data_IF_479834322547
#
_entry.id   IF_479834322547
#
_cell.length_a   1.000
_cell.length_b   1.000
_cell.length_c   1.000
_cell.angle_alpha   90.00
_cell.angle_beta   90.00
_cell.angle_gamma   90.00
#
_symmetry.space_group_name_H-M   'P 1'
#
loop_
_entity.id
_entity.type
_entity.pdbx_description
1 polymer ?
#
# COMPACT_ATOMS: atom_id res chain seq x y z
N UNK A 1 -20.64 -4.48 2.15
CA UNK A 1 -19.10 -4.47 1.62
C UNK A 1 -19.30 -4.74 0.41
N UNK A 2 -18.39 -4.50 -0.20
CA UNK A 2 -17.95 -4.53 -1.53
C UNK A 2 -16.43 -5.18 -1.69
N UNK A 3 -16.28 -5.81 -2.76
CA UNK A 3 -14.69 -6.11 -3.11
C UNK A 3 -14.74 -5.10 -4.16
N UNK A 4 -13.54 -4.72 -4.11
CA UNK A 4 -12.68 -3.22 -5.15
C UNK A 4 -11.81 -4.06 -5.85
N UNK A 5 -12.30 -3.55 -7.06
CA UNK A 5 -10.82 -3.95 -8.22
C UNK A 5 -9.47 -3.43 -8.25
N UNK A 6 -8.60 -4.32 -7.82
CA UNK A 6 -7.30 -3.54 -7.56
C UNK A 6 -6.56 -3.41 -9.03
N UNK A 7 -6.03 -2.16 -9.06
CA UNK A 7 -5.09 -1.48 -10.13
C UNK A 7 -3.56 -2.64 -10.38
N UNK A 8 -3.56 -2.53 -11.58
CA UNK A 8 -2.03 -3.32 -11.32
C UNK A 8 -0.90 -2.71 -12.58
N UNK A 9 0.11 -2.89 -11.86
CA UNK A 9 1.25 -2.04 -12.97
C UNK A 9 1.24 -2.80 -14.16
N UNK A 10 1.58 -2.02 -15.59
CA UNK A 10 2.18 -0.79 -15.24
C UNK A 10 0.69 0.65 -15.33
N UNK A 11 -0.14 0.19 -14.72
CA UNK A 11 -1.22 1.41 -14.75
C UNK A 11 -0.68 3.03 -14.26
N UNK A 12 -1.07 3.88 -15.25
CA UNK A 12 -0.36 5.32 -15.08
C UNK A 12 -1.69 5.59 -13.70
N UNK A 13 -2.28 5.37 -13.44
CA UNK A 13 -3.43 5.41 -12.71
C UNK A 13 -2.37 4.93 -11.14
N UNK A 14 -1.51 4.42 -11.09
CA UNK A 14 -0.59 4.05 -9.24
C UNK A 14 0.56 4.74 -9.45
N UNK A 15 0.68 5.81 -10.63
CA UNK A 15 1.55 6.91 -9.97
C UNK A 15 1.44 8.40 -9.83
N UNK A 16 -0.14 8.44 -9.39
CA UNK A 16 -1.03 9.39 -8.95
C UNK A 16 -0.34 9.96 -7.92
N UNK A 17 -0.74 11.15 -7.25
CA UNK A 17 0.08 11.80 -5.80
C UNK A 17 -1.69 12.00 -4.94
N UNK A 18 -1.46 10.81 -4.26
CA UNK A 18 -3.14 10.46 -3.57
C UNK A 18 -3.10 12.30 -2.77
N UNK A 19 -4.10 12.73 -3.01
CA UNK A 19 -4.95 14.30 -1.79
C UNK A 19 -4.92 13.76 -0.51
N UNK A 20 -4.92 14.58 0.34
CA UNK A 20 -5.26 14.50 2.07
C UNK A 20 -6.63 14.22 1.81
N UNK A 21 -7.04 13.77 2.52
CA UNK A 21 -8.60 13.55 2.76
C UNK A 21 -8.98 14.33 3.91
N UNK A 22 -10.14 15.08 3.81
CA UNK A 22 -10.52 16.39 4.15
C UNK A 22 -11.17 16.86 5.54
N UNK A 23 -11.97 15.40 5.49
CA UNK A 23 -12.85 15.53 6.70
C UNK A 23 -12.95 13.50 6.83
N UNK A 24 -13.08 13.12 7.87
CA UNK A 24 -13.08 11.23 7.81
C UNK A 24 -14.75 11.45 7.90
N UNK A 25 -15.36 11.31 7.00
CA UNK A 25 -17.15 11.16 7.20
C UNK A 25 -17.32 9.83 6.83
N UNK A 26 -18.56 9.44 7.31
CA UNK A 26 -19.57 8.10 6.67
C UNK A 26 -18.66 7.31 5.18
N UNK A 27 -18.78 8.34 4.36
CA UNK A 27 -17.68 7.80 2.78
C UNK A 27 -16.32 7.01 3.27
N UNK A 28 -15.91 7.78 3.99
CA UNK A 28 -14.03 7.60 4.69
C UNK A 28 -14.51 6.04 5.01
N UNK A 29 -15.09 6.26 6.31
CA UNK A 29 -15.31 5.04 7.17
C UNK A 29 -15.72 3.60 6.57
N UNK A 30 -17.01 4.14 5.45
CA UNK A 30 -17.32 3.02 4.48
C UNK A 30 -15.94 2.75 3.58
N UNK A 31 -15.08 3.20 2.70
CA UNK A 31 -13.66 2.73 1.84
C UNK A 31 -13.07 2.57 3.05
N UNK A 32 -12.74 2.32 4.07
CA UNK A 32 -11.89 1.19 5.28
C UNK A 32 -12.30 0.33 4.87
N UNK A 33 -13.51 0.05 5.36
CA UNK A 33 -14.18 -1.14 5.36
C UNK A 33 -14.16 -2.09 4.18
N UNK A 34 -14.57 -1.25 2.91
CA UNK A 34 -14.27 -1.81 1.68
C UNK A 34 -13.10 -2.44 1.00
N UNK A 35 -11.92 -1.36 1.58
CA UNK A 35 -10.62 -1.42 1.67
C UNK A 35 -10.20 -3.21 2.05
N UNK A 36 -10.58 -2.82 3.46
CA UNK A 36 -10.07 -3.82 4.55
C UNK A 36 -10.72 -5.79 4.13
N UNK A 37 -11.65 -5.31 3.63
CA UNK A 37 -12.32 -6.55 2.80
C UNK A 37 -11.53 -6.82 1.93
N UNK A 38 -11.48 -5.86 0.53
CA UNK A 38 -10.79 -6.46 -0.43
C UNK A 38 -9.31 -7.00 -0.31
N UNK A 39 -8.44 -6.15 0.99
CA UNK A 39 -7.09 -6.71 1.33
C UNK A 39 -7.08 -8.30 2.17
N UNK A 40 -8.09 -8.58 2.80
CA UNK A 40 -7.98 -10.13 3.11
C UNK A 40 -8.68 -10.96 1.98
N UNK A 41 -9.39 -10.19 0.73
CA UNK A 41 -9.51 -11.23 -0.46
C UNK A 41 -8.52 -11.21 -0.90
N UNK A 42 -7.77 -10.28 -1.35
CA UNK A 42 -6.51 -10.54 -1.98
C UNK A 42 -5.15 -11.23 -1.25
N UNK A 43 -5.42 -12.19 -0.08
CA UNK A 43 -4.25 -11.98 0.76
C UNK A 43 -3.28 -11.44 0.84
N UNK A 44 -3.51 -9.81 1.06
CA UNK A 44 -2.64 -9.14 1.59
C UNK A 44 -2.80 -8.52 2.83
N UNK A 45 -1.79 -7.75 3.48
CA UNK A 45 -1.23 -7.14 4.68
C UNK A 45 -1.09 -5.58 4.78
N UNK A 46 -1.26 -4.74 3.47
CA UNK A 46 -1.24 -3.83 3.10
C UNK A 46 -2.17 -3.42 1.99
N UNK A 47 -3.20 -2.34 1.94
CA UNK A 47 -3.90 -1.68 0.60
C UNK A 47 -3.81 -0.06 1.09
N UNK A 48 -3.24 0.51 -0.01
CA UNK A 48 -3.26 1.59 -0.15
C UNK A 48 -4.79 2.17 -1.09
N UNK A 49 -5.15 3.28 -1.14
CA UNK A 49 -6.68 3.87 -1.63
C UNK A 49 -6.41 3.70 -3.00
N UNK A 50 -4.81 4.56 -3.47
CA UNK A 50 -4.43 4.51 -4.66
C UNK A 50 -4.40 2.89 -5.81
N UNK A 51 -4.64 2.04 -5.44
CA UNK A 51 -4.47 1.05 -5.84
C UNK A 51 -6.34 0.09 -5.76
N UNK A 52 -7.00 1.25 -5.88
CA UNK A 52 -8.62 0.80 -6.06
C UNK A 52 -8.83 2.25 -6.70
N UNK A 53 -8.06 2.98 -6.76
CA UNK A 53 -8.12 3.90 -8.25
C UNK A 53 -8.93 4.72 -7.48
N UNK A 54 -8.64 5.40 -5.78
CA UNK A 54 -8.95 6.29 -5.05
C UNK A 54 -8.11 7.01 -4.56
N UNK A 55 -7.71 8.28 -5.17
CA UNK A 55 -6.39 9.29 -4.66
C UNK A 55 -6.93 9.76 -3.66
N UNK A 56 -7.22 9.21 -2.69
CA UNK A 56 -7.01 9.82 -0.63
C UNK A 56 -6.38 9.37 -0.20
N UNK A 57 -5.15 10.24 0.70
CA UNK A 57 -4.64 9.72 1.58
C UNK A 57 -5.08 8.35 2.68
N UNK A 58 -5.08 7.47 2.28
CA UNK A 58 -6.10 6.59 3.00
C UNK A 58 -5.15 4.89 2.88
N UNK A 59 -4.77 4.42 3.71
CA UNK A 59 -4.35 3.20 3.98
C UNK A 59 -4.66 2.31 4.93
N UNK A 60 -5.03 1.00 4.64
CA UNK A 60 -5.65 0.28 5.33
C UNK A 60 -4.15 -1.15 5.86
N UNK A 61 -3.78 -1.52 7.10
CA UNK A 61 -2.56 -2.28 7.32
C UNK A 61 -2.90 -3.40 8.72
N UNK A 62 -2.85 -4.92 7.97
CA UNK A 62 -3.06 -5.75 9.40
C UNK A 62 -2.38 -6.48 8.73
N UNK A 63 -1.13 -7.06 9.72
CA UNK A 63 -0.01 -7.76 9.57
C UNK A 63 -0.26 -8.70 10.87
N UNK A 64 -0.92 -8.88 11.85
CA UNK A 64 -1.29 -9.69 12.95
C UNK A 64 -1.60 -11.26 11.95
N UNK A 65 -1.29 -12.08 12.86
CA UNK A 65 -1.02 -13.83 12.07
C UNK A 65 -2.87 -13.85 12.22
N UNK A 66 -3.59 -13.86 12.52
CA UNK A 66 -5.06 -13.75 12.91
C UNK A 66 -6.53 -12.76 11.92
N UNK A 67 -6.01 -11.70 11.49
CA UNK A 67 -6.35 -10.80 10.88
C UNK A 67 -6.98 -9.79 11.94
N UNK A 68 -6.79 -9.69 13.48
CA UNK A 68 -7.56 -9.00 14.05
C UNK A 68 -7.00 -7.65 14.94
N UNK A 69 -6.29 -7.15 14.38
CA UNK A 69 -5.32 -5.70 14.48
C UNK A 69 -5.11 -5.19 13.53
N UNK A 70 -6.40 -4.28 12.88
CA UNK A 70 -6.90 -3.89 11.66
C UNK A 70 -6.25 -2.30 11.89
N UNK A 71 -4.99 -2.01 11.54
CA UNK A 71 -4.65 -0.42 11.22
C UNK A 71 -5.27 0.64 10.40
N UNK A 72 -5.85 1.44 10.57
CA UNK A 72 -6.18 2.71 9.73
C UNK A 72 -5.35 3.79 9.53
N UNK A 73 -4.69 4.24 8.22
CA UNK A 73 -3.67 5.22 8.44
C UNK A 73 -4.36 6.22 7.60
N UNK A 74 -5.19 7.57 7.69
CA UNK A 74 -5.22 8.50 7.20
C UNK A 74 -4.80 9.68 7.48
N UNK A 75 -4.28 10.39 6.16
CA UNK A 75 -2.96 11.08 5.82
C UNK A 75 -1.46 11.02 6.69
N UNK A 76 -1.12 9.54 6.43
CA UNK A 76 -0.08 9.47 7.01
C UNK A 76 0.98 9.92 6.91
N UNK A 77 1.84 10.78 7.59
CA UNK A 77 3.12 11.04 7.63
C UNK A 77 4.26 10.09 8.21
N UNK A 78 5.57 10.18 7.56
CA UNK A 78 6.52 9.85 8.31
C UNK A 78 7.37 10.91 9.09
N UNK A 79 7.44 10.82 10.38
CA UNK A 79 8.18 11.95 11.29
C UNK A 79 9.75 11.59 12.08
N UNK A 80 9.88 10.83 11.60
CA UNK A 80 11.25 10.44 11.89
C UNK A 80 11.50 8.73 11.00
N UNK A 81 13.12 8.33 10.99
CA UNK A 81 13.36 7.28 10.55
C UNK A 81 14.70 6.93 10.98
N UNK A 82 15.31 5.98 11.09
CA UNK A 82 16.09 5.18 11.77
C UNK A 82 17.59 5.45 10.45
N UNK A 83 18.52 5.81 11.07
CA UNK A 83 19.77 5.61 9.80
C UNK A 83 19.82 4.34 9.42
N UNK A 84 19.82 3.29 10.57
CA UNK A 84 20.10 1.81 9.92
C UNK A 84 18.70 1.46 9.01
N UNK A 85 19.76 0.42 8.16
CA UNK A 85 18.39 0.20 6.81
C UNK A 85 17.96 -1.43 7.00
N UNK A 86 16.98 -1.88 7.08
CA UNK A 86 16.82 -3.78 6.57
C UNK A 86 16.51 -4.02 5.20
N UNK A 87 16.50 -4.91 4.87
CA UNK A 87 16.29 -5.42 3.59
C UNK A 87 15.27 -6.50 3.80
N UNK A 88 13.91 -6.38 3.22
CA UNK A 88 12.84 -7.47 3.01
C UNK A 88 12.46 -7.82 1.67
N UNK A 89 12.16 -9.23 1.83
CA UNK A 89 11.28 -9.54 0.07
C UNK A 89 10.12 -8.55 0.38
N UNK A 90 9.84 -7.86 -0.93
CA UNK A 90 8.22 -7.07 -0.65
C UNK A 90 7.78 -7.80 -1.51
N UNK A 91 6.25 -7.59 -1.10
CA UNK A 91 5.32 -8.00 -2.84
C UNK A 91 4.66 -7.12 -2.77
N UNK A 92 3.54 -6.34 -3.88
CA UNK A 92 2.91 -6.02 -3.79
C UNK A 92 1.06 -6.03 -4.55
N UNK A 93 0.13 -5.94 -3.71
CA UNK A 93 -1.20 -6.59 -4.49
C UNK A 93 -1.23 -6.06 -6.11
N UNK A 94 -0.49 -4.53 -6.48
CA UNK A 94 -0.77 -4.09 -7.46
C UNK A 94 -0.07 -5.12 -8.67
N UNK A 95 1.04 -5.91 -8.15
CA UNK A 95 2.33 -6.49 -8.74
C UNK A 95 1.98 -8.14 -8.61
N UNK A 96 1.10 -8.58 -8.86
CA UNK A 96 0.82 -9.46 -8.54
C UNK A 96 2.02 -10.96 -8.83
N UNK A 97 2.01 -11.97 -7.76
CA UNK A 97 3.51 -12.84 -8.41
C UNK A 97 4.33 -12.52 -8.46
N UNK A 98 4.99 -11.18 -8.13
CA UNK A 98 6.54 -11.02 -8.24
C UNK A 98 6.72 -10.46 -6.10
N UNK A 99 7.75 -10.86 -6.40
CA UNK A 99 9.00 -10.59 -5.07
C UNK A 99 10.00 -10.34 -5.32
N UNK A 100 10.49 -9.37 -4.70
CA UNK A 100 12.04 -9.03 -4.87
C UNK A 100 12.62 -8.02 -3.54
N UNK A 101 13.76 -8.06 -3.35
CA UNK A 101 14.44 -7.62 -1.63
C UNK A 101 14.53 -6.10 -2.17
N UNK A 102 14.14 -5.25 -1.72
CA UNK A 102 14.03 -3.80 -0.79
C UNK A 102 14.74 -3.29 0.11
N UNK A 103 15.14 -2.44 0.35
CA UNK A 103 15.81 -2.38 1.37
C UNK A 103 15.32 -0.34 1.94
N UNK A 104 14.79 -0.83 2.73
CA UNK A 104 13.98 0.27 3.69
C UNK A 104 14.46 0.84 5.25
N UNK A 105 14.42 2.21 5.68
CA UNK A 105 14.66 2.14 6.88
C UNK A 105 14.34 1.36 8.12
N UNK A 106 14.92 0.34 9.00
CA UNK A 106 14.50 -0.09 9.64
C UNK A 106 13.49 0.18 10.92
N UNK A 107 12.94 1.41 11.57
CA UNK A 107 12.45 1.63 12.43
C UNK A 107 11.93 3.10 11.60
N UNK A 108 10.53 3.38 12.08
CA UNK A 108 10.30 4.85 11.70
C UNK A 108 9.39 5.09 12.52
N UNK A 109 8.95 6.57 12.71
CA UNK A 109 7.72 7.19 13.63
C UNK A 109 6.70 7.80 12.69
N UNK A 110 5.51 7.33 12.81
CA UNK A 110 4.55 8.18 12.09
C UNK A 110 3.16 8.84 12.69
N UNK A 111 3.19 9.67 11.93
CA UNK A 111 1.42 10.41 12.50
C UNK A 111 0.41 10.19 11.82
N UNK A 112 -0.54 9.81 12.16
CA UNK A 112 -2.23 9.52 11.14
C UNK A 112 -3.37 10.25 11.84
N UNK A 113 -4.28 9.75 11.23
CA UNK A 113 -5.54 9.70 11.95
C UNK A 113 -6.56 8.88 11.87
N UNK A 114 -6.25 8.31 12.38
CA UNK A 114 -7.73 6.82 12.88
C UNK A 114 -8.69 6.88 12.07
N UNK A 115 -9.84 5.62 12.07
CA UNK A 115 -10.72 5.29 11.06
C UNK A 115 -12.02 6.61 11.48
N UNK A 116 -11.64 7.15 13.31
CA UNK A 116 -12.61 7.95 13.85
C UNK A 116 -12.13 9.74 13.31
N UNK A 117 -11.26 9.52 12.84
CA UNK A 117 -10.58 10.85 12.67
C UNK A 117 -9.29 11.43 14.10
N UNK A 118 -9.16 10.46 14.72
CA UNK A 118 -8.25 11.03 16.07
C UNK A 118 -6.85 10.67 15.65
N UNK A 119 -6.24 11.84 15.55
CA UNK A 119 -4.74 11.83 15.38
C UNK A 119 -4.21 10.94 16.43
N UNK A 120 -2.98 10.74 15.63
CA UNK A 120 -2.27 9.30 16.68
C UNK A 120 -0.79 9.55 16.32
N UNK A 121 0.23 8.77 16.96
CA UNK A 121 1.45 8.43 16.83
C UNK A 121 1.88 7.42 17.08
N UNK A 122 2.63 6.73 15.91
CA UNK A 122 2.85 5.34 16.24
C UNK A 122 4.39 4.92 16.20
N UNK A 123 5.73 4.09 16.93
CA UNK A 123 6.37 3.90 16.17
C UNK A 123 6.61 1.89 15.67
N UNK A 124 7.21 1.77 14.17
CA UNK A 124 7.15 0.44 13.33
C UNK A 124 8.80 0.33 13.49
N UNK A 125 8.89 -0.75 13.56
CA UNK A 125 9.97 -1.43 12.88
C UNK A 125 9.44 -3.33 12.64
N UNK A 126 10.48 -4.00 12.32
CA UNK A 126 9.70 -5.30 11.54
C UNK A 126 9.18 -5.15 10.10
N UNK A 127 8.31 -5.93 9.88
CA UNK A 127 7.09 -5.97 8.87
C UNK A 127 6.51 -4.73 8.42
N UNK A 128 6.04 -4.16 10.22
CA UNK A 128 4.77 -3.38 10.14
C UNK A 128 5.52 -1.71 9.44
N UNK A 129 6.78 -1.60 9.82
CA UNK A 129 7.67 -0.40 9.61
C UNK A 129 8.03 -0.46 7.32
N UNK A 130 8.09 -2.01 7.28
CA UNK A 130 7.97 -1.98 5.88
C UNK A 130 6.49 -2.04 4.66
N UNK A 131 5.61 -2.02 5.89
CA UNK A 131 4.39 -1.99 5.43
C UNK A 131 4.02 -0.83 5.10
N UNK A 132 4.32 -0.14 6.43
CA UNK A 132 3.77 1.80 6.06
C UNK A 132 4.31 2.43 5.46
N UNK A 133 5.92 1.91 5.16
CA UNK A 133 6.43 2.93 3.99
C UNK A 133 6.14 2.23 2.78
N UNK A 134 5.90 1.25 2.31
CA UNK A 134 5.10 0.69 1.29
C UNK A 134 4.11 1.25 1.04
N UNK A 135 2.93 0.93 1.82
CA UNK A 135 1.70 1.93 1.77
C UNK A 135 1.90 3.21 1.24
N UNK A 136 2.72 4.05 1.84
CA UNK A 136 2.63 5.36 1.95
C UNK A 136 3.26 6.19 0.58
N UNK A 137 4.54 4.85 -0.13
CA UNK A 137 4.82 5.18 -1.39
C UNK A 137 3.95 4.89 -2.88
N UNK A 138 2.76 4.50 -1.93
CA UNK A 138 1.59 4.07 -2.88
C UNK A 138 0.69 5.42 -3.30
N UNK A 139 0.32 6.28 -1.63
CA UNK A 139 0.16 7.34 -2.15
C UNK A 139 0.87 8.51 -2.98
N UNK A 140 2.33 8.44 -2.85
CA UNK A 140 2.84 8.99 -3.50
C UNK A 140 3.66 8.97 -5.31
N UNK A 141 2.57 8.21 -5.58
CA UNK A 141 2.37 7.20 -6.55
C UNK A 141 4.07 6.43 -7.15
N UNK A 142 4.42 6.14 -6.30
CA UNK A 142 5.68 5.12 -6.12
C UNK A 142 5.10 3.65 -5.73
N UNK A 143 5.79 2.28 -7.00
CA UNK A 143 5.33 1.12 -6.31
C UNK A 143 6.82 0.59 -5.78
N UNK A 144 6.68 -0.50 -5.40
CA UNK A 144 8.21 -0.80 -4.67
C UNK A 144 9.28 -1.24 -5.94
N UNK A 145 8.73 -1.86 -7.39
CA UNK A 145 9.11 -1.99 -8.37
C UNK A 145 10.62 -1.15 -9.24
N UNK A 146 10.00 -0.06 -8.65
CA UNK A 146 10.91 1.69 -8.67
C UNK A 146 12.25 1.22 -7.97
N UNK A 147 12.57 0.88 -6.69
CA UNK A 147 13.48 0.22 -6.26
C UNK A 147 14.44 -0.37 -7.05
N UNK A 148 13.96 -1.18 -8.01
CA UNK A 148 14.88 -2.25 -8.75
C UNK A 148 15.85 -1.92 -9.81
N UNK A 149 16.60 -2.51 -10.25
CA UNK A 149 17.43 -2.13 -11.31
C UNK A 149 16.55 -2.42 -12.73
N UNK A 150 17.05 -0.89 -13.30
CA UNK A 150 16.35 -1.07 -14.37
C UNK A 150 16.10 -2.17 -15.13
N UNK A 151 16.79 -2.71 -15.19
CA UNK A 151 16.53 -4.31 -15.74
C UNK A 151 15.63 -5.43 -15.27
N UNK A 152 15.47 -5.19 -13.54
CA UNK A 152 14.48 -6.13 -13.34
C UNK A 152 12.95 -5.19 -13.44
N UNK A 153 12.88 -3.75 -13.57
CA UNK A 153 12.17 -2.99 -14.06
C UNK A 153 11.30 -3.25 -15.23
N UNK A 154 11.50 -3.64 -16.11
CA UNK A 154 11.68 -3.65 -17.61
C UNK A 154 11.78 -5.42 -17.60
N UNK A 155 11.68 -6.28 -17.14
CA UNK A 155 11.23 -7.67 -17.14
C UNK A 155 10.17 -7.49 -16.63
N UNK A 156 9.49 -6.76 -15.13
CA UNK A 156 8.24 -7.12 -14.59
C UNK A 156 7.35 -5.83 -15.33
N UNK A 157 7.55 -5.05 -15.79
CA UNK A 157 6.29 -4.16 -16.81
C UNK A 157 6.28 -5.43 -17.72
N UNK A 158 7.43 -6.21 -18.72
CA UNK A 158 6.86 -7.20 -19.89
C UNK A 158 6.06 -8.02 -19.26
N UNK A 159 6.38 -8.38 -18.41
CA UNK A 159 5.69 -9.93 -18.10
C UNK A 159 4.37 -9.34 -17.53
N UNK A 160 3.84 -8.24 -16.57
CA UNK A 160 2.84 -8.01 -16.31
C UNK A 160 1.52 -7.64 -17.52
N UNK A 161 2.16 -6.57 -18.64
CA UNK A 161 1.44 -6.32 -19.78
C UNK A 161 1.03 -7.60 -20.56
N UNK A 162 1.92 -9.09 -20.38
CA UNK A 162 1.52 -10.09 -20.79
C UNK A 162 0.43 -10.78 -20.37
N UNK A 163 0.25 -10.76 -18.77
CA UNK A 163 -0.86 -10.81 -18.16
C UNK A 163 -1.94 -10.63 -18.11
N UNK A 164 -1.95 -8.93 -18.60
CA UNK A 164 -3.07 -8.33 -18.70
C UNK A 164 -3.51 -8.62 -19.71
N UNK A 165 -3.12 -8.73 -21.05
CA UNK A 165 -3.76 -9.20 -22.27
C UNK A 165 -4.27 -10.61 -22.17
N UNK A 166 -4.00 -11.48 -21.47
CA UNK A 166 -3.92 -13.06 -21.62
C UNK A 166 -5.88 -12.89 -20.62
N UNK A 167 -5.75 -12.12 -19.65
CA UNK A 167 -6.91 -11.66 -18.85
C UNK A 167 -8.06 -11.08 -19.82
N UNK A 168 -7.69 -10.28 -20.79
CA UNK A 168 -8.78 -9.86 -21.38
C UNK A 168 -9.27 -10.57 -22.62
N UNK A 169 -8.51 -11.95 -22.51
CA UNK A 169 -9.26 -12.86 -23.39
C UNK A 169 -9.93 -13.92 -23.09
N UNK A 170 -10.28 -13.83 -21.92
CA UNK A 170 -11.16 -15.16 -21.23
C UNK A 170 -12.32 -14.00 -20.87
#
# INVERSE_FOLDING_TARGET
MALLSILRYPDPRLHKIAKPVAVVDDRIRQLVRDMAETMYDAPGVGLAATQIDVHERLIVIDVSENHDDLLVLINPEITWRSNECQTFEEGCLSVPGIYDEVERPAQIRFRALDADGNSYEKEADGLLAVCVQHEIDHLDGKVFVEYLSPLKQNRIRTKMRKQERQAERV
#
